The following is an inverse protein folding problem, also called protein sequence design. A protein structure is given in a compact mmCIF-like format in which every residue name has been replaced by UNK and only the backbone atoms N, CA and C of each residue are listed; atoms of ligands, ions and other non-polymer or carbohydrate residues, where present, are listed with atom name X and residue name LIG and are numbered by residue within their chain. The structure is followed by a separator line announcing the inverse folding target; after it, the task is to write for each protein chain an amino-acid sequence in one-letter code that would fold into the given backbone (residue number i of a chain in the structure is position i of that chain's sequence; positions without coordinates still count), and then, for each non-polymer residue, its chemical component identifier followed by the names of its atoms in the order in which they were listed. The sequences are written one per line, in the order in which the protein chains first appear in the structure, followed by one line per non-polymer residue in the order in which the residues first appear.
data_IF_988827146376
#
_entry.id   IF_988827146376
#
_cell.length_a   1.000
_cell.length_b   1.000
_cell.length_c   1.000
_cell.angle_alpha   90.00
_cell.angle_beta   90.00
_cell.angle_gamma   90.00
#
_symmetry.space_group_name_H-M   'P 1'
#
loop_
_entity.id
_entity.type
_entity.pdbx_description
1 polymer ?
#
# COMPACT_ATOMS: atom_id res chain seq x y z
N UNK A 1 0.11 4.51 14.84
CA UNK A 1 1.47 4.83 13.47
C UNK A 1 2.55 5.79 14.58
N UNK A 2 2.36 6.73 15.35
CA UNK A 2 3.70 6.81 15.92
C UNK A 2 4.47 6.09 16.79
N UNK A 3 3.90 4.95 17.58
CA UNK A 3 4.88 4.57 17.89
C UNK A 3 5.80 3.42 17.22
N UNK A 4 5.33 2.88 15.65
CA UNK A 4 5.85 2.63 14.79
C UNK A 4 7.07 3.57 14.33
N UNK A 5 6.83 4.59 14.09
CA UNK A 5 8.02 5.19 13.77
C UNK A 5 9.40 5.37 15.11
N UNK A 6 8.43 5.61 15.87
CA UNK A 6 9.43 5.92 17.15
C UNK A 6 10.37 4.64 17.51
N UNK A 7 9.72 3.57 17.05
CA UNK A 7 10.38 1.88 16.58
C UNK A 7 11.44 1.90 15.59
N UNK A 8 11.43 3.02 14.91
CA UNK A 8 12.03 2.74 13.46
C UNK A 8 11.51 1.38 12.46
N UNK A 9 10.13 1.16 12.89
CA UNK A 9 9.57 0.13 11.98
C UNK A 9 8.94 0.92 10.60
N UNK A 10 8.61 2.59 10.58
CA UNK A 10 8.30 3.09 9.52
C UNK A 10 8.92 4.15 9.69
N UNK A 11 9.05 5.44 8.55
CA UNK A 11 9.55 6.23 8.10
C UNK A 11 8.66 7.24 7.56
N UNK A 12 8.58 8.81 8.53
CA UNK A 12 7.74 9.56 7.49
C UNK A 12 8.30 10.22 6.24
N UNK A 13 7.89 9.49 5.42
CA UNK A 13 8.00 10.36 3.81
C UNK A 13 7.46 11.33 3.21
N UNK A 14 6.18 11.98 4.06
CA UNK A 14 5.66 13.14 3.69
C UNK A 14 4.74 13.23 4.03
N UNK A 15 3.34 14.14 2.86
CA UNK A 15 2.33 14.50 3.12
C UNK A 15 1.68 14.04 1.86
N UNK A 16 0.32 13.45 1.79
CA UNK A 16 -0.49 13.59 0.27
C UNK A 16 -0.67 14.71 0.34
N UNK A 17 -1.56 14.83 -1.15
CA UNK A 17 -1.95 15.50 -1.67
C UNK A 17 -3.66 16.54 -0.80
N UNK A 18 -4.56 15.26 0.68
CA UNK A 18 -5.32 15.53 1.25
C UNK A 18 -4.81 15.54 2.51
N UNK A 19 -3.66 16.04 2.63
CA UNK A 19 -2.53 16.52 4.08
C UNK A 19 -2.48 15.38 4.83
N UNK A 20 -2.82 13.87 4.02
CA UNK A 20 -2.56 12.69 5.11
C UNK A 20 -1.34 12.28 5.31
N UNK A 21 -0.40 12.16 6.32
CA UNK A 21 1.14 11.38 6.49
C UNK A 21 1.63 9.95 5.50
N UNK A 22 1.88 10.00 5.14
CA UNK A 22 2.89 8.90 4.30
C UNK A 22 3.96 8.40 4.79
N UNK A 23 3.98 7.13 5.30
CA UNK A 23 4.78 5.93 5.86
C UNK A 23 5.61 5.54 4.91
N UNK A 24 6.82 5.01 4.92
CA UNK A 24 7.51 4.29 3.99
C UNK A 24 7.82 2.78 5.23
N UNK A 25 7.72 1.56 5.15
CA UNK A 25 8.51 0.73 5.44
C UNK A 25 10.07 0.48 4.97
N UNK A 26 11.19 0.26 5.47
CA UNK A 26 12.38 0.05 5.58
C UNK A 26 12.74 -1.14 4.55
N UNK A 27 13.12 -1.62 3.56
CA UNK A 27 13.22 -2.71 2.76
C UNK A 27 13.59 -4.18 3.88
N UNK A 28 14.56 -3.40 4.38
CA UNK A 28 15.12 -4.84 5.75
C UNK A 28 14.10 -5.36 6.63
N UNK A 29 13.08 -3.97 7.01
CA UNK A 29 11.90 -4.01 7.99
C UNK A 29 11.09 -5.31 7.43
N UNK A 30 10.31 -4.25 6.23
CA UNK A 30 9.84 -5.87 5.24
C UNK A 30 9.70 -6.67 5.41
N UNK A 31 11.33 -7.12 4.53
CA UNK A 31 11.73 -8.32 4.34
C UNK A 31 11.77 -9.15 5.93
N UNK A 32 12.13 -9.29 6.93
CA UNK A 32 12.15 -9.50 8.24
C UNK A 32 10.69 -9.74 8.54
N UNK A 33 9.90 -8.75 8.56
CA UNK A 33 8.47 -8.69 8.65
C UNK A 33 7.89 -9.76 8.36
N UNK A 34 8.29 -10.26 6.55
CA UNK A 34 7.46 -11.26 5.60
C UNK A 34 7.96 -12.66 6.20
N UNK A 35 9.37 -12.53 6.83
CA UNK A 35 9.98 -13.93 7.24
C UNK A 35 9.39 -14.54 8.74
N UNK A 36 8.78 -13.29 9.64
CA UNK A 36 8.07 -13.70 10.84
C UNK A 36 7.13 -13.86 10.56
N UNK A 37 6.54 -13.61 9.60
CA UNK A 37 5.04 -14.32 9.19
C UNK A 37 5.00 -15.70 9.02
N UNK A 38 5.90 -15.73 8.04
CA UNK A 38 5.98 -16.90 6.91
C UNK A 38 6.68 -18.20 8.07
N UNK A 39 7.00 -17.65 8.80
CA UNK A 39 7.06 -19.06 10.60
C UNK A 39 6.66 -18.56 11.36
N UNK A 40 5.29 -17.65 11.67
CA UNK A 40 4.68 -17.85 13.00
C UNK A 40 3.15 -17.78 12.55
N UNK A 41 2.73 -17.75 11.22
CA UNK A 41 1.52 -17.50 10.79
C UNK A 41 1.32 -18.41 9.89
N UNK A 42 0.27 -19.22 10.19
CA UNK A 42 0.02 -20.41 9.25
C UNK A 42 -0.32 -20.13 7.64
N UNK A 43 -0.82 -20.34 6.46
CA UNK A 43 -0.51 -19.82 4.91
C UNK A 43 -1.92 -19.34 5.06
N UNK A 44 -3.26 -19.88 6.10
CA UNK A 44 -4.73 -19.70 6.11
C UNK A 44 -4.80 -18.14 6.34
N UNK A 45 -4.23 -18.00 7.75
CA UNK A 45 -4.04 -16.60 8.52
C UNK A 45 -3.26 -15.38 7.60
N UNK A 46 -2.17 -15.78 6.79
CA UNK A 46 -1.65 -14.95 6.22
C UNK A 46 -2.31 -14.19 4.58
N UNK A 47 -3.23 -15.23 4.45
CA UNK A 47 -4.25 -15.71 3.07
C UNK A 47 -5.56 -14.59 3.34
N UNK A 48 -5.98 -14.79 4.52
CA UNK A 48 -6.98 -13.78 5.08
C UNK A 48 -6.87 -12.47 5.45
N UNK A 49 -5.68 -12.60 6.21
CA UNK A 49 -4.99 -10.63 6.07
C UNK A 49 -4.68 -10.30 4.69
N UNK A 50 -4.22 -10.42 3.66
CA UNK A 50 -4.30 -10.05 2.32
C UNK A 50 -5.89 -10.41 2.08
N UNK A 51 -6.56 -10.85 2.21
CA UNK A 51 -8.18 -10.64 1.46
C UNK A 51 -9.06 -9.43 2.58
N UNK A 52 -8.88 -9.45 3.85
CA UNK A 52 -9.02 -8.04 4.30
C UNK A 52 -8.87 -7.02 3.85
N UNK A 53 -7.44 -6.29 3.82
CA UNK A 53 -6.85 -5.41 3.55
C UNK A 53 -7.35 -5.40 2.01
N UNK A 54 -7.02 -6.07 0.52
CA UNK A 54 -7.66 -5.93 -0.64
C UNK A 54 -9.21 -5.60 -0.79
N UNK A 55 -10.08 -6.28 -0.07
CA UNK A 55 -11.53 -6.18 -0.07
C UNK A 55 -11.89 -4.78 0.76
N UNK A 56 -11.09 -4.08 1.76
CA UNK A 56 -11.39 -2.95 2.12
C UNK A 56 -10.67 -1.81 1.23
N UNK A 57 -9.72 -1.64 0.40
CA UNK A 57 -9.31 -1.07 -0.65
C UNK A 57 -10.64 -1.43 -1.95
N UNK A 58 -10.96 -2.47 -2.13
CA UNK A 58 -12.48 -2.67 -2.92
C UNK A 58 -13.26 -1.98 -2.77
N UNK A 59 -13.80 -1.70 -1.38
CA UNK A 59 -14.99 -1.25 -0.72
C UNK A 59 -14.79 0.24 -1.19
N UNK A 60 -13.48 0.58 -0.84
CA UNK A 60 -13.27 2.24 -0.78
C UNK A 60 -13.54 2.61 -1.93
N UNK A 61 -12.71 2.09 -3.59
CA UNK A 61 -12.53 2.67 -4.90
C UNK A 61 -14.36 2.49 -4.87
N UNK A 62 -15.29 1.51 -4.79
CA UNK A 62 -16.48 1.16 -5.20
C UNK A 62 -17.40 2.08 -4.34
N UNK A 63 -17.41 2.54 -3.62
CA UNK A 63 -18.18 3.47 -2.54
C UNK A 63 -17.57 4.91 -3.15
N UNK A 64 -16.45 5.44 -3.29
CA UNK A 64 -15.76 6.72 -4.04
C UNK A 64 -16.62 7.04 -5.27
N UNK A 65 -16.67 5.78 -6.18
CA UNK A 65 -17.50 5.62 -7.28
C UNK A 65 -18.98 6.08 -7.41
N UNK A 66 -19.29 5.80 -5.78
CA UNK A 66 -20.76 5.87 -5.50
C UNK A 66 -21.33 7.33 -4.79
N UNK A 67 -20.51 7.99 -3.77
CA UNK A 67 -20.70 8.47 -2.61
C UNK A 67 -20.35 10.29 -3.78
N UNK A 68 -19.28 10.90 -4.64
CA UNK A 68 -19.22 11.87 -5.10
C UNK A 68 -18.59 11.65 -6.62
N UNK A 69 -19.22 13.20 -7.53
CA UNK A 69 -17.95 13.38 -8.86
C UNK A 69 -16.73 12.92 -8.50
N UNK A 70 -16.03 11.83 -8.23
CA UNK A 70 -14.91 11.03 -8.22
C UNK A 70 -14.91 11.16 -9.75
N UNK A 71 -13.85 12.33 -10.31
CA UNK A 71 -13.53 12.29 -11.85
C UNK A 71 -12.40 10.96 -11.78
N UNK A 72 -12.80 9.51 -12.86
CA UNK A 72 -12.64 8.84 -13.09
C UNK A 72 -11.12 8.96 -13.20
N UNK A 73 -10.80 10.30 -14.09
CA UNK A 73 -9.22 10.89 -14.13
C UNK A 73 -8.31 10.55 -13.01
N UNK A 74 -8.78 11.21 -12.07
CA UNK A 74 -8.01 11.16 -11.08
C UNK A 74 -7.51 10.02 -10.44
N UNK A 75 -8.42 9.09 -10.59
CA UNK A 75 -8.13 7.85 -10.19
C UNK A 75 -7.01 7.32 -11.41
N UNK A 76 -7.51 7.20 -12.43
CA UNK A 76 -6.79 6.58 -13.74
C UNK A 76 -5.43 7.18 -13.03
N UNK A 77 -5.06 8.79 -12.87
CA UNK A 77 -3.90 9.33 -13.05
C UNK A 77 -2.87 8.37 -11.78
N UNK A 78 -3.63 7.94 -10.69
CA UNK A 78 -3.46 7.64 -9.52
C UNK A 78 -3.17 6.00 -9.45
N UNK A 79 -3.59 5.59 -10.71
CA UNK A 79 -3.48 3.77 -10.77
C UNK A 79 -2.31 4.11 -12.01
N UNK A 80 -2.36 5.06 -12.74
CA UNK A 80 -1.01 4.88 -13.74
C UNK A 80 0.39 5.15 -12.99
N UNK A 81 0.51 6.18 -12.24
CA UNK A 81 1.43 6.01 -11.27
C UNK A 81 1.24 6.12 -9.74
N UNK A 82 1.02 4.64 -9.01
CA UNK A 82 1.08 4.46 -8.32
C UNK A 82 1.61 4.38 -6.94
N UNK A 83 2.98 4.96 -7.27
CA UNK A 83 4.32 5.37 -6.33
C UNK A 83 3.18 7.34 -5.78
N UNK A 84 2.12 7.53 -6.53
CA UNK A 84 1.66 8.55 -6.19
C UNK A 84 0.21 8.04 -4.95
N UNK A 85 0.24 6.90 -4.90
CA UNK A 85 -0.40 6.54 -4.14
C UNK A 85 0.17 5.67 -2.55
N UNK A 86 1.35 5.24 -2.80
CA UNK A 86 2.51 4.82 -1.81
C UNK A 86 4.07 5.44 -2.38
N UNK A 87 4.96 6.03 -1.92
CA UNK A 87 6.56 6.22 -2.09
C UNK A 87 6.65 4.84 -2.36
N UNK A 88 6.36 4.18 -3.02
CA UNK A 88 7.12 2.82 -3.93
C UNK A 88 8.27 3.80 -4.26
N UNK A 89 9.01 2.72 -4.10
CA UNK A 89 10.65 2.89 -4.77
C UNK A 89 10.12 2.60 -6.05
N UNK A 90 11.14 3.14 -7.30
CA UNK A 90 10.79 2.64 -8.67
C UNK A 90 11.14 1.53 -9.29
N UNK A 91 12.34 0.36 -8.18
CA UNK A 91 12.54 -0.96 -8.37
C UNK A 91 11.32 -1.81 -8.20
N UNK A 92 10.45 -1.54 -7.22
CA UNK A 92 9.24 -2.43 -6.63
C UNK A 92 8.22 -2.45 -7.52
N UNK A 93 8.43 -1.92 -8.57
CA UNK A 93 7.04 -2.33 -9.48
C UNK A 93 7.77 -2.90 -11.04
N UNK A 94 7.15 -4.00 -10.95
CA UNK A 94 7.72 -4.70 -11.93
C UNK A 94 7.08 -4.50 -13.05
N UNK A 95 8.05 -3.80 -13.95
CA UNK A 95 7.87 -3.06 -15.58
C UNK A 95 6.90 -3.81 -16.45
N UNK A 96 5.42 -3.10 -16.15
CA UNK A 96 4.39 -4.31 -17.26
C UNK A 96 4.61 -4.09 -18.46
N UNK A 97 6.06 -4.20 -18.94
CA UNK A 97 6.50 -3.92 -20.51
C UNK A 97 7.45 -4.88 -20.62
N UNK A 98 7.26 -5.93 -20.70
CA UNK A 98 7.87 -7.70 -21.00
C UNK A 98 7.22 -8.74 -20.58
N UNK A 99 6.02 -8.94 -20.98
CA UNK A 99 5.32 -10.10 -21.47
C UNK A 99 4.65 -10.05 -22.33
N UNK A 100 4.80 -10.29 -24.04
CA UNK A 100 4.17 -10.68 -24.90
C UNK A 100 5.30 -10.88 -26.11
#
# INVERSE_FOLDING_TARGET
MERLVDLQLLDVVGTDPAGGVRYRQPELIRLYAKELCEEHDSRQVRVGACERVFSGWLSMAVDGRRSTGFDGQRLEDMLRDPSTLFDVPADTVPSARGAY
#
